data_IF_929669641027
#
_entry.id   IF_929669641027
#
_cell.length_a   1.000
_cell.length_b   1.000
_cell.length_c   1.000
_cell.angle_alpha   90.00
_cell.angle_beta   90.00
_cell.angle_gamma   90.00
#
_symmetry.space_group_name_H-M   'P 1'
#
loop_
_entity.id
_entity.type
_entity.pdbx_description
1 polymer ?
#
# COMPACT_ATOMS: atom_id res chain seq x y z
N UNK A 1 -9.10 -28.04 -11.46
CA UNK A 1 -9.21 -28.41 -13.08
C UNK A 1 -10.98 -27.38 -12.85
N UNK A 2 -10.90 -26.66 -13.87
CA UNK A 2 -12.46 -25.80 -14.17
C UNK A 2 -13.52 -26.71 -14.25
N UNK A 3 -14.32 -27.06 -13.93
CA UNK A 3 -15.92 -27.55 -14.28
C UNK A 3 -16.74 -26.90 -15.96
N UNK A 4 -17.03 -28.15 -16.67
CA UNK A 4 -17.39 -27.42 -17.81
C UNK A 4 -18.96 -27.86 -17.56
N UNK A 5 -19.52 -26.55 -17.45
CA UNK A 5 -21.52 -26.20 -17.38
C UNK A 5 -22.13 -26.55 -18.52
N UNK A 6 -22.92 -26.99 -18.60
CA UNK A 6 -24.19 -27.83 -19.69
C UNK A 6 -25.29 -27.73 -19.79
N UNK A 7 -26.13 -26.40 -19.90
CA UNK A 7 -27.63 -25.92 -19.91
C UNK A 7 -28.02 -26.03 -21.18
N UNK A 8 -29.42 -26.18 -20.80
CA UNK A 8 -30.36 -25.64 -21.90
C UNK A 8 -30.56 -24.44 -22.39
N UNK A 9 -31.96 -23.52 -22.57
CA UNK A 9 -32.29 -22.22 -22.54
C UNK A 9 -32.76 -21.94 -21.24
N UNK A 10 -32.95 -20.54 -21.16
CA UNK A 10 -33.23 -19.54 -20.47
C UNK A 10 -34.48 -20.14 -19.30
N UNK A 11 -35.64 -20.55 -20.20
CA UNK A 11 -36.97 -21.00 -19.78
C UNK A 11 -36.92 -22.74 -19.77
N UNK A 12 -36.86 -23.45 -18.86
CA UNK A 12 -36.14 -24.59 -19.09
C UNK A 12 -37.18 -25.72 -19.45
N UNK A 13 -37.35 -26.53 -20.17
CA UNK A 13 -39.07 -27.53 -20.36
C UNK A 13 -37.59 -28.74 -19.89
N UNK A 14 -38.92 -29.56 -19.92
CA UNK A 14 -38.12 -30.88 -19.82
C UNK A 14 -37.40 -31.45 -20.51
N UNK A 15 -37.20 -31.24 -21.87
CA UNK A 15 -36.09 -31.75 -22.82
C UNK A 15 -35.07 -30.87 -22.74
N UNK A 16 -34.71 -29.13 -22.35
CA UNK A 16 -33.87 -28.98 -21.91
C UNK A 16 -33.07 -29.52 -21.20
N UNK A 17 -33.89 -29.65 -19.60
CA UNK A 17 -33.28 -29.98 -18.75
C UNK A 17 -32.80 -31.40 -18.74
N UNK A 18 -33.47 -32.49 -19.30
CA UNK A 18 -32.60 -33.88 -19.60
C UNK A 18 -31.80 -34.01 -20.61
N UNK A 19 -31.86 -33.63 -21.83
CA UNK A 19 -30.91 -33.13 -22.59
C UNK A 19 -29.41 -32.70 -22.06
N UNK A 20 -29.65 -31.67 -21.29
CA UNK A 20 -28.17 -31.22 -20.82
C UNK A 20 -27.96 -32.64 -19.71
N UNK A 21 -28.58 -33.15 -18.98
CA UNK A 21 -27.88 -33.63 -17.98
C UNK A 21 -27.81 -35.22 -19.06
N UNK A 22 -27.96 -35.62 -19.85
CA UNK A 22 -27.76 -36.82 -20.20
C UNK A 22 -26.14 -36.67 -21.30
N UNK A 23 -26.40 -35.25 -21.75
CA UNK A 23 -25.22 -34.56 -22.11
C UNK A 23 -23.69 -34.66 -21.61
N UNK A 24 -23.88 -34.01 -20.51
CA UNK A 24 -23.55 -34.00 -19.00
C UNK A 24 -22.56 -35.53 -18.51
N UNK A 25 -23.53 -36.51 -18.14
CA UNK A 25 -23.12 -37.38 -17.99
C UNK A 25 -22.61 -38.36 -19.31
N UNK A 26 -23.11 -37.93 -20.43
CA UNK A 26 -22.36 -38.95 -21.89
C UNK A 26 -20.79 -38.35 -22.04
N UNK A 27 -20.66 -37.30 -21.76
CA UNK A 27 -19.25 -36.26 -21.71
C UNK A 27 -18.49 -36.92 -20.60
N UNK A 28 -19.41 -37.15 -19.28
CA UNK A 28 -18.06 -37.73 -18.48
C UNK A 28 -17.88 -39.39 -18.25
N UNK A 29 -18.76 -40.21 -19.38
CA UNK A 29 -18.22 -41.46 -19.35
C UNK A 29 -17.63 -41.26 -20.60
N UNK A 30 -17.52 -40.46 -20.99
CA UNK A 30 -16.33 -40.75 -22.37
C UNK A 30 -14.99 -39.79 -22.56
N UNK A 31 -15.27 -39.00 -21.47
CA UNK A 31 -14.07 -37.94 -20.99
C UNK A 31 -12.85 -37.82 -20.63
N UNK A 32 -12.00 -36.88 -20.33
CA UNK A 32 -11.55 -36.72 -19.08
C UNK A 32 -11.68 -35.55 -18.52
N UNK A 33 -12.64 -34.49 -18.57
CA UNK A 33 -12.58 -33.65 -18.33
C UNK A 33 -14.54 -33.95 -17.25
N UNK A 34 -14.37 -32.82 -16.08
CA UNK A 34 -15.51 -32.94 -15.45
C UNK A 34 -16.90 -31.93 -15.89
N UNK A 35 -18.35 -32.72 -16.74
CA UNK A 35 -19.41 -32.28 -17.08
C UNK A 35 -20.23 -31.93 -15.97
N UNK A 36 -20.84 -31.02 -15.70
CA UNK A 36 -22.05 -30.59 -14.66
C UNK A 36 -23.48 -30.24 -15.75
N UNK A 37 -24.43 -30.68 -15.16
CA UNK A 37 -25.51 -30.19 -15.62
C UNK A 37 -26.26 -28.89 -15.10
N UNK A 38 -26.29 -27.83 -15.50
CA UNK A 38 -26.96 -26.69 -14.58
C UNK A 38 -28.00 -26.03 -15.30
N UNK A 39 -28.92 -25.35 -14.68
CA UNK A 39 -30.09 -24.69 -15.27
C UNK A 39 -29.58 -23.26 -14.67
N UNK A 40 -30.42 -22.06 -15.84
CA UNK A 40 -30.53 -21.01 -15.62
C UNK A 40 -32.05 -20.24 -15.81
N UNK A 41 -32.71 -21.33 -15.16
CA UNK A 41 -34.27 -20.91 -14.84
C UNK A 41 -34.95 -21.45 -13.89
N UNK A 42 -36.21 -21.65 -13.29
CA UNK A 42 -36.67 -22.40 -12.75
C UNK A 42 -37.61 -23.24 -13.42
N UNK A 43 -37.01 -24.74 -12.82
CA UNK A 43 -37.78 -25.74 -13.04
C UNK A 43 -39.35 -25.55 -13.05
N UNK A 44 -39.94 -26.58 -13.96
CA UNK A 44 -41.65 -26.54 -13.62
C UNK A 44 -42.18 -27.73 -13.27
N UNK A 45 -43.24 -27.60 -12.75
CA UNK A 45 -43.69 -28.72 -11.66
C UNK A 45 -43.82 -29.84 -12.57
N UNK A 46 -43.83 -30.35 -13.49
CA UNK A 46 -43.79 -31.31 -15.17
C UNK A 46 -42.71 -32.13 -15.04
N UNK A 47 -41.24 -31.00 -14.99
CA UNK A 47 -39.92 -31.71 -15.37
C UNK A 47 -40.07 -32.17 -13.79
N UNK A 48 -40.02 -31.14 -12.92
CA UNK A 48 -39.64 -31.70 -11.20
C UNK A 48 -40.34 -33.48 -10.90
N UNK A 49 -41.56 -33.06 -11.26
CA UNK A 49 -42.60 -34.88 -11.33
C UNK A 49 -41.81 -35.78 -12.16
N UNK A 50 -41.27 -35.30 -13.52
CA UNK A 50 -40.64 -36.42 -14.18
C UNK A 50 -39.37 -36.64 -13.71
N UNK A 51 -38.29 -36.11 -12.86
CA UNK A 51 -37.29 -35.87 -12.51
C UNK A 51 -37.33 -37.26 -11.39
N UNK A 52 -38.52 -37.03 -10.30
CA UNK A 52 -38.68 -37.18 -8.65
C UNK A 52 -39.06 -38.66 -9.81
N UNK A 53 -40.03 -39.40 -10.71
CA UNK A 53 -40.29 -40.39 -10.93
C UNK A 53 -39.41 -41.48 -11.36
N UNK A 54 -38.19 -40.72 -11.46
CA UNK A 54 -37.22 -41.79 -12.47
C UNK A 54 -35.97 -41.58 -11.47
N UNK A 55 -36.34 -40.85 -10.22
CA UNK A 55 -35.03 -40.42 -8.95
C UNK A 55 -33.95 -40.15 -9.72
N UNK A 56 -34.12 -38.94 -10.39
CA UNK A 56 -33.08 -37.50 -11.21
C UNK A 56 -33.57 -36.78 -10.02
N UNK A 57 -31.97 -36.32 -9.36
CA UNK A 57 -32.15 -34.81 -9.14
C UNK A 57 -32.40 -33.92 -9.55
N UNK A 58 -32.66 -32.34 -9.60
CA UNK A 58 -32.78 -31.75 -10.59
C UNK A 58 -31.41 -31.18 -10.48
N UNK A 59 -30.75 -29.94 -11.87
CA UNK A 59 -29.68 -29.73 -12.17
C UNK A 59 -29.70 -28.41 -11.22
N UNK A 60 -28.43 -28.07 -10.80
CA UNK A 60 -27.72 -27.12 -9.80
C UNK A 60 -28.28 -25.99 -10.51
N UNK A 61 -28.96 -25.00 -9.82
CA UNK A 61 -29.79 -23.50 -10.50
C UNK A 61 -28.37 -22.51 -10.15
N UNK A 62 -27.94 -21.90 -11.84
CA UNK A 62 -27.16 -20.83 -11.64
C UNK A 62 -28.11 -19.59 -11.91
N UNK A 63 -28.07 -18.59 -11.46
CA UNK A 63 -28.88 -17.46 -11.69
C UNK A 63 -28.25 -16.40 -12.80
N UNK A 64 -26.94 -16.69 -12.63
CA UNK A 64 -26.41 -16.00 -13.85
C UNK A 64 -25.36 -16.76 -14.15
N UNK A 65 -24.86 -16.16 -15.68
CA UNK A 65 -23.81 -16.50 -16.05
C UNK A 65 -22.88 -15.25 -16.23
N UNK A 66 -23.35 -14.28 -15.44
CA UNK A 66 -22.29 -13.16 -15.72
C UNK A 66 -20.40 -13.40 -15.63
N UNK A 67 -19.85 -13.11 -15.61
CA UNK A 67 -18.41 -13.40 -15.14
C UNK A 67 -18.45 -12.06 -13.97
N UNK A 68 -17.84 -12.37 -12.56
CA UNK A 68 -17.90 -11.76 -11.68
C UNK A 68 -16.40 -11.54 -11.25
N UNK A 69 -15.34 -10.52 -11.02
CA UNK A 69 -14.08 -10.35 -10.74
C UNK A 69 -13.28 -11.59 -9.78
N UNK A 70 -14.20 -12.57 -8.89
CA UNK A 70 -13.47 -13.53 -8.63
C UNK A 70 -13.29 -14.71 -9.91
N UNK A 71 -13.79 -14.64 -10.91
CA UNK A 71 -13.76 -15.83 -11.94
C UNK A 71 -12.70 -14.88 -12.64
N UNK A 72 -12.00 -14.43 -12.53
CA UNK A 72 -10.82 -13.53 -13.25
C UNK A 72 -9.32 -13.85 -12.00
N UNK A 73 -7.84 -13.82 -12.89
CA UNK A 73 -7.05 -13.45 -12.40
C UNK A 73 -6.62 -11.69 -11.64
N UNK A 74 -6.42 -12.06 -10.63
CA UNK A 74 -5.98 -10.09 -10.40
C UNK A 74 -4.74 -10.24 -9.59
N UNK A 75 -4.13 -8.75 -9.28
CA UNK A 75 -2.82 -9.27 -8.64
C UNK A 75 -3.32 -9.03 -7.20
N UNK A 76 -2.55 -9.89 -6.61
CA UNK A 76 -2.52 -9.26 -5.27
C UNK A 76 -1.01 -9.16 -4.15
N UNK A 77 -1.13 -7.76 -4.26
CA UNK A 77 0.24 -7.05 -3.67
C UNK A 77 0.27 -7.30 -2.53
N UNK A 78 1.49 -6.81 -1.79
CA UNK A 78 1.41 -6.97 -0.22
C UNK A 78 0.80 -5.58 0.05
N UNK A 79 0.16 -5.47 1.04
CA UNK A 79 -0.64 -4.24 1.76
C UNK A 79 0.63 -3.84 2.87
N UNK A 80 0.52 -2.49 3.05
CA UNK A 80 1.32 -1.65 3.54
C UNK A 80 0.66 -1.00 4.71
N UNK A 81 1.01 -0.76 5.86
CA UNK A 81 0.46 0.09 6.80
C UNK A 81 0.77 1.85 6.83
N UNK A 82 -0.35 2.19 7.23
CA UNK A 82 -0.37 3.93 7.15
C UNK A 82 0.87 4.38 7.33
N UNK A 83 1.67 4.03 8.57
CA UNK A 83 2.88 4.61 9.23
C UNK A 83 4.72 4.09 8.74
N UNK A 84 4.26 3.35 7.74
CA UNK A 84 5.73 2.41 6.27
C UNK A 84 6.08 3.95 5.93
N UNK A 85 7.62 3.84 5.97
CA UNK A 85 8.21 4.76 5.95
C UNK A 85 8.12 4.89 3.70
N UNK A 86 7.97 5.62 3.11
CA UNK A 86 8.42 5.97 1.65
C UNK A 86 9.56 4.78 1.40
N UNK A 87 10.56 5.29 1.79
CA UNK A 87 11.50 4.76 1.46
C UNK A 87 11.49 3.01 1.48
N UNK A 88 10.51 2.12 2.29
CA UNK A 88 10.52 0.96 2.61
C UNK A 88 9.68 0.21 1.37
N UNK A 89 8.86 1.37 1.41
CA UNK A 89 7.67 0.80 0.19
C UNK A 89 8.21 0.99 -0.89
N UNK A 90 9.16 2.17 -1.35
CA UNK A 90 9.51 2.07 -2.69
C UNK A 90 10.10 1.36 -2.81
N UNK A 91 11.37 0.39 -1.80
CA UNK A 91 11.69 -0.92 -2.37
C UNK A 91 11.09 -1.99 -2.61
N UNK A 92 9.99 -2.16 -1.45
CA UNK A 92 9.06 -2.98 -1.93
C UNK A 92 8.65 -3.13 -3.13
N UNK A 93 8.19 -1.77 -3.80
CA UNK A 93 7.43 -2.04 -5.14
C UNK A 93 8.52 -2.06 -6.15
N UNK A 94 9.78 -1.16 -5.87
CA UNK A 94 10.64 -1.69 -6.79
C UNK A 94 11.57 -3.25 -6.83
N UNK A 95 11.29 -4.10 -5.92
CA UNK A 95 12.15 -5.35 -5.80
C UNK A 95 10.97 -6.59 -6.26
N UNK A 96 9.46 -5.82 -6.20
CA UNK A 96 8.33 -6.64 -6.63
C UNK A 96 7.86 -6.40 -8.09
N UNK A 97 8.44 -5.45 -8.75
CA UNK A 97 7.90 -4.50 -9.64
C UNK A 97 6.28 -3.73 -9.69
N UNK A 98 5.88 -4.15 -8.70
CA UNK A 98 4.73 -3.22 -7.85
C UNK A 98 4.88 -1.92 -8.45
N UNK A 99 3.68 -1.62 -9.60
CA UNK A 99 3.39 0.09 -9.60
C UNK A 99 2.41 0.95 -8.88
N UNK A 100 2.06 -0.06 -8.09
CA UNK A 100 0.82 0.79 -6.91
C UNK A 100 0.18 -0.49 -5.71
N UNK A 101 0.40 -0.12 -4.83
CA UNK A 101 0.13 -0.27 -3.73
C UNK A 101 -1.19 -0.22 -2.59
N UNK A 102 -1.63 -1.40 -1.98
CA UNK A 102 -2.59 -0.31 -1.47
C UNK A 102 -2.24 -0.07 0.24
N UNK A 103 -2.63 1.04 0.64
CA UNK A 103 -2.44 1.38 2.32
C UNK A 103 -3.37 1.34 2.79
N UNK A 104 -2.94 0.23 4.25
CA UNK A 104 -4.50 -0.09 5.23
C UNK A 104 -4.20 0.65 6.99
N UNK A 105 -5.10 0.63 7.45
CA UNK A 105 -5.09 1.03 9.14
C UNK A 105 -4.34 0.43 9.40
N UNK A 106 -4.58 0.21 10.80
CA UNK A 106 -3.95 -0.79 11.79
C UNK A 106 -5.41 -2.16 12.17
N UNK A 107 -6.65 -1.34 11.31
CA UNK A 107 -7.98 -2.41 11.84
C UNK A 107 -8.02 -3.10 10.15
N UNK A 108 -7.27 -2.79 9.33
CA UNK A 108 -7.22 -3.55 8.31
C UNK A 108 -8.09 -2.90 6.93
N UNK A 109 -8.28 -1.92 7.12
CA UNK A 109 -9.28 -1.18 6.41
C UNK A 109 -8.27 -0.25 5.71
N UNK A 110 -8.95 0.02 4.06
CA UNK A 110 -8.39 0.92 3.13
C UNK A 110 -8.04 1.94 3.26
N UNK A 111 -7.14 2.52 3.60
CA UNK A 111 -6.73 3.73 3.93
C UNK A 111 -6.47 4.68 2.77
N UNK A 112 -5.55 3.97 1.18
CA UNK A 112 -5.39 4.62 0.49
C UNK A 112 -4.71 3.88 -0.65
N UNK A 113 -4.71 4.05 -2.05
CA UNK A 113 -3.51 3.84 -2.54
C UNK A 113 -2.24 4.67 -2.97
N UNK A 114 -1.13 4.17 -3.01
CA UNK A 114 0.30 4.55 -2.89
C UNK A 114 1.19 3.97 -4.39
N UNK A 115 0.98 5.27 -5.65
CA UNK A 115 1.87 5.01 -6.76
C UNK A 115 3.20 5.59 -6.60
N UNK A 116 3.94 4.48 -7.90
CA UNK A 116 5.19 5.24 -7.91
C UNK A 116 5.55 6.48 -8.25
N UNK A 117 4.23 7.41 -9.46
CA UNK A 117 3.88 8.22 -9.50
C UNK A 117 3.94 8.95 -8.25
N UNK A 118 3.16 8.77 -7.09
CA UNK A 118 2.89 9.80 -6.10
C UNK A 118 3.99 10.20 -5.31
N UNK A 119 4.98 8.94 -5.08
CA UNK A 119 6.18 9.17 -4.32
C UNK A 119 7.70 10.03 -5.42
N UNK A 120 7.15 10.02 -6.90
CA UNK A 120 7.70 10.74 -7.37
C UNK A 120 7.17 12.39 -7.40
N UNK A 121 6.32 12.39 -7.43
CA UNK A 121 5.47 13.57 -7.42
C UNK A 121 5.98 14.30 -5.93
N UNK A 122 5.95 14.11 -4.75
CA UNK A 122 6.09 14.18 -3.20
C UNK A 122 7.84 14.51 -3.39
N UNK A 123 8.12 13.83 -4.08
CA UNK A 123 10.08 13.77 -3.96
C UNK A 123 10.20 14.93 -4.75
N UNK A 124 9.70 15.45 -5.50
CA UNK A 124 9.58 16.96 -6.34
C UNK A 124 9.38 17.99 -5.31
N UNK A 125 8.22 17.79 -4.47
CA UNK A 125 7.67 18.92 -3.95
C UNK A 125 8.90 19.49 -2.66
N UNK A 126 9.48 18.28 -2.42
CA UNK A 126 10.78 18.73 -1.40
C UNK A 126 11.95 19.57 -2.21
N UNK A 127 11.89 19.99 -3.11
CA UNK A 127 13.01 20.26 -3.71
C UNK A 127 12.66 21.97 -3.05
N UNK A 128 11.14 22.25 -3.44
CA UNK A 128 10.99 23.67 -3.16
C UNK A 128 10.33 23.60 -1.65
N UNK A 129 9.81 22.90 -0.64
CA UNK A 129 9.64 23.04 0.46
C UNK A 129 10.60 21.57 1.30
N UNK A 130 11.38 22.83 2.04
CA UNK A 130 12.01 22.05 3.10
C UNK A 130 11.49 21.44 4.58
N UNK A 131 10.32 21.85 4.65
CA UNK A 131 9.47 21.77 5.78
C UNK A 131 8.80 20.11 5.59
N UNK A 132 9.25 19.91 7.18
CA UNK A 132 8.71 18.49 8.04
C UNK A 132 7.91 18.38 8.72
N UNK A 133 6.52 18.19 8.50
CA UNK A 133 5.69 17.90 9.70
C UNK A 133 5.37 16.13 9.95
N UNK A 134 5.83 16.15 11.46
CA UNK A 134 5.49 14.97 12.46
C UNK A 134 6.33 13.77 11.86
N UNK A 135 7.49 13.98 11.85
CA UNK A 135 8.46 12.41 10.93
C UNK A 135 8.53 12.05 11.74
N UNK A 136 8.28 10.53 12.18
CA UNK A 136 8.22 9.82 12.99
C UNK A 136 9.96 9.49 13.30
N UNK A 137 10.65 9.44 14.88
CA UNK A 137 11.64 8.84 14.65
C UNK A 137 12.31 7.90 14.45
N UNK A 138 11.35 7.17 14.79
CA UNK A 138 11.84 5.52 14.11
C UNK A 138 11.96 5.07 12.86
N UNK A 139 11.39 5.80 12.13
CA UNK A 139 11.13 6.14 10.49
C UNK A 139 12.33 6.54 10.61
N UNK A 140 12.68 7.56 10.78
CA UNK A 140 14.27 8.30 10.50
C UNK A 140 15.24 7.48 10.84
N UNK A 141 15.56 6.97 12.13
CA UNK A 141 16.30 5.95 12.19
C UNK A 141 16.78 4.99 11.40
N UNK A 142 15.31 4.14 11.34
CA UNK A 142 15.23 3.41 10.09
C UNK A 142 16.03 3.60 8.80
N UNK A 143 15.76 4.66 7.85
CA UNK A 143 15.70 5.23 7.12
C UNK A 143 17.37 5.63 6.83
N UNK A 144 18.06 5.82 7.79
CA UNK A 144 19.16 7.09 8.36
C UNK A 144 20.11 6.01 8.81
N UNK A 145 19.82 4.23 8.93
CA UNK A 145 20.99 3.58 10.00
C UNK A 145 21.14 4.29 11.38
N UNK A 146 20.29 5.50 11.75
CA UNK A 146 20.75 6.09 12.54
C UNK A 146 20.64 5.52 14.27
N UNK A 147 21.02 6.77 15.28
CA UNK A 147 21.21 6.11 16.74
C UNK A 147 20.82 7.00 17.10
N UNK A 148 20.12 6.87 18.31
CA UNK A 148 19.77 8.15 19.18
C UNK A 148 20.98 8.03 20.17
N UNK A 149 21.38 9.14 20.21
CA UNK A 149 22.84 9.51 21.29
C UNK A 149 22.03 9.99 22.54
N UNK A 150 21.07 10.67 22.82
CA UNK A 150 20.89 11.24 23.91
C UNK A 150 19.46 10.73 24.32
N UNK A 151 19.19 10.86 25.72
CA UNK A 151 17.92 10.27 26.67
C UNK A 151 16.99 11.05 25.91
N UNK A 152 16.85 12.52 25.90
CA UNK A 152 15.49 13.20 25.28
C UNK A 152 15.38 12.54 24.30
N UNK A 153 15.96 12.29 23.04
CA UNK A 153 15.98 11.57 22.06
C UNK A 153 14.70 10.80 21.88
N UNK A 154 15.29 9.76 22.88
CA UNK A 154 14.58 8.30 23.53
C UNK A 154 12.69 8.87 23.60
N UNK A 155 12.35 10.05 23.87
CA UNK A 155 11.16 9.86 24.51
C UNK A 155 10.35 10.92 23.23
N UNK A 156 11.02 11.11 22.58
CA UNK A 156 10.58 12.07 21.06
C UNK A 156 10.14 11.24 19.76
N UNK A 157 9.01 11.48 19.75
CA UNK A 157 7.63 10.02 19.15
C UNK A 157 8.14 10.81 17.36
N UNK A 158 7.61 11.97 17.77
CA UNK A 158 7.83 12.82 16.16
C UNK A 158 8.80 13.94 15.86
N UNK A 159 9.34 14.39 14.86
CA UNK A 159 9.87 15.40 14.98
C UNK A 159 9.25 16.52 13.69
N UNK A 160 9.26 17.84 14.18
CA UNK A 160 8.88 19.20 12.72
C UNK A 160 9.63 20.23 13.03
N UNK A 161 9.80 20.86 11.82
CA UNK A 161 10.82 21.68 11.33
C UNK A 161 11.18 21.64 10.02
N UNK A 162 12.22 22.46 9.86
CA UNK A 162 12.88 23.02 8.38
C UNK A 162 14.01 22.21 8.43
N UNK A 163 14.57 21.48 7.49
CA UNK A 163 15.62 21.02 7.35
C UNK A 163 16.81 21.34 6.29
N UNK A 164 17.38 21.84 7.00
CA UNK A 164 18.53 22.76 6.96
C UNK A 164 20.15 21.87 7.04
N UNK A 165 20.92 22.17 5.84
CA UNK A 165 21.98 21.52 5.79
C UNK A 165 23.34 22.30 6.21
N UNK A 166 23.83 21.77 7.22
CA UNK A 166 24.40 22.99 7.81
C UNK A 166 26.15 22.57 7.50
N UNK A 167 26.64 23.57 6.22
CA UNK A 167 27.90 23.86 5.58
C UNK A 167 28.77 24.24 6.33
N UNK A 168 30.58 24.64 6.59
CA UNK A 168 31.06 25.42 6.92
C UNK A 168 30.97 26.79 6.78
N UNK A 169 30.56 26.79 5.36
CA UNK A 169 30.38 28.00 4.70
C UNK A 169 28.71 28.54 5.26
N UNK A 170 27.96 28.11 6.15
CA UNK A 170 26.86 28.43 6.35
C UNK A 170 27.18 28.69 7.51
N UNK A 171 27.98 28.71 8.59
CA UNK A 171 28.59 28.98 10.02
C UNK A 171 27.90 30.61 9.85
N UNK A 172 26.92 30.83 10.63
CA UNK A 172 26.57 32.04 11.35
C UNK A 172 25.48 32.58 10.68
N UNK A 173 24.71 31.65 9.65
CA UNK A 173 23.32 31.90 9.24
C UNK A 173 22.23 31.78 10.11
N UNK A 174 21.20 32.59 10.22
CA UNK A 174 20.21 32.74 11.25
C UNK A 174 19.58 31.22 11.35
N UNK A 175 19.84 30.77 9.75
CA UNK A 175 18.48 29.21 10.18
C UNK A 175 19.43 28.19 10.66
N UNK A 176 20.41 28.14 10.94
CA UNK A 176 21.06 27.18 12.08
C UNK A 176 20.91 27.55 13.67
N UNK A 177 19.90 28.81 13.79
CA UNK A 177 19.85 29.16 15.02
C UNK A 177 18.43 29.06 15.31
N UNK A 178 17.58 28.57 14.55
CA UNK A 178 15.92 28.54 14.84
C UNK A 178 15.37 27.43 15.60
N UNK A 179 14.72 27.46 16.40
CA UNK A 179 14.38 26.56 17.37
C UNK A 179 13.57 25.42 16.51
N UNK A 180 13.00 25.49 15.76
CA UNK A 180 12.15 24.70 14.75
C UNK A 180 12.80 24.36 13.27
N UNK A 181 14.27 24.16 13.45
CA UNK A 181 15.17 23.64 12.30
C UNK A 181 15.24 22.41 13.18
N UNK A 182 15.56 21.20 11.70
CA UNK A 182 16.43 20.02 11.53
C UNK A 182 17.57 20.30 11.08
N UNK A 183 19.01 20.59 11.93
CA UNK A 183 20.20 20.38 10.98
C UNK A 183 20.58 19.02 11.29
N UNK A 184 21.40 18.86 9.90
CA UNK A 184 22.36 18.26 9.39
C UNK A 184 23.70 18.56 9.55
N UNK A 185 24.65 17.75 9.47
CA UNK A 185 25.88 18.55 9.58
C UNK A 185 26.81 17.04 9.98
N UNK A 186 28.36 17.75 9.77
CA UNK A 186 28.73 16.77 10.01
C UNK A 186 29.78 16.58 11.39
N UNK A 187 30.76 15.96 12.01
CA UNK A 187 31.50 16.16 13.07
C UNK A 187 32.41 17.39 13.48
N UNK A 188 31.21 18.65 13.42
CA UNK A 188 32.11 19.94 13.56
C UNK A 188 31.30 20.26 15.27
N UNK A 189 32.91 20.38 15.98
CA UNK A 189 32.07 20.67 17.25
C UNK A 189 31.26 22.39 16.97
N UNK A 190 32.12 23.11 16.08
CA UNK A 190 31.47 24.59 16.01
C UNK A 190 29.96 24.60 15.77
N UNK A 191 29.84 23.53 14.50
CA UNK A 191 28.44 23.78 14.23
C UNK A 191 27.39 23.08 15.31
N UNK A 192 27.86 21.90 15.73
CA UNK A 192 27.03 21.22 16.47
C UNK A 192 26.90 22.38 18.04
N UNK A 193 27.49 22.73 18.66
CA UNK A 193 27.59 23.66 19.51
C UNK A 193 26.86 24.90 19.40
N UNK A 194 26.49 25.15 18.53
CA UNK A 194 25.78 26.09 17.73
C UNK A 194 24.23 26.02 17.34
N UNK A 195 24.17 24.62 16.86
CA UNK A 195 22.62 24.14 17.07
C UNK A 195 22.29 23.64 18.30
N UNK A 196 23.12 23.28 19.37
CA UNK A 196 22.43 22.66 20.53
C UNK A 196 22.01 24.21 21.64
N UNK A 197 22.83 25.21 21.06
CA UNK A 197 22.77 26.45 21.93
C UNK A 197 21.54 27.10 21.56
N UNK A 198 21.12 26.88 20.63
CA UNK A 198 19.90 27.25 19.75
C UNK A 198 18.93 26.82 19.98
N UNK A 199 19.44 25.46 20.65
CA UNK A 199 17.73 24.74 21.02
C UNK A 199 16.93 24.35 19.54
N UNK A 200 17.96 23.70 18.31
CA UNK A 200 17.13 22.95 17.33
C UNK A 200 16.49 21.91 18.13
N UNK A 201 15.63 21.64 17.00
CA UNK A 201 13.95 20.43 17.66
C UNK A 201 14.93 19.43 17.09
N UNK A 202 15.45 19.05 16.28
CA UNK A 202 16.44 17.91 16.02
C UNK A 202 17.91 17.99 15.00
N UNK A 203 19.10 17.84 15.87
CA UNK A 203 20.55 17.46 15.18
C UNK A 203 20.97 16.39 14.70
N UNK A 204 21.40 15.82 13.71
CA UNK A 204 21.59 14.38 12.73
C UNK A 204 23.48 15.22 12.65
N UNK A 205 23.98 14.12 13.24
CA UNK A 205 25.19 14.36 13.26
C UNK A 205 25.93 13.09 12.23
N UNK A 206 26.50 13.26 10.93
CA UNK A 206 26.61 12.62 9.61
C UNK A 206 28.15 12.13 10.13
N UNK A 207 28.69 10.78 10.10
CA UNK A 207 29.77 9.94 9.78
C UNK A 207 30.74 10.41 10.98
N UNK A 208 29.55 10.54 11.91
CA UNK A 208 30.65 10.76 13.64
C UNK A 208 30.92 9.67 14.37
N UNK A 209 32.14 9.52 14.96
CA UNK A 209 32.11 8.94 15.90
C UNK A 209 31.73 9.50 16.77
N UNK A 210 30.41 9.37 17.58
CA UNK A 210 29.77 9.90 18.90
C UNK A 210 30.96 10.18 19.86
N UNK A 211 30.79 11.43 20.51
CA UNK A 211 31.89 11.82 21.53
C UNK A 211 30.40 11.40 22.65
N UNK A 212 31.10 10.60 24.05
CA UNK A 212 30.25 10.48 24.89
C UNK A 212 29.85 11.41 25.41
N UNK A 213 30.33 13.08 25.48
CA UNK A 213 29.48 14.15 26.24
C UNK A 213 28.13 14.76 25.20
N UNK A 214 27.93 14.20 24.06
CA UNK A 214 26.54 14.37 23.75
C UNK A 214 25.46 13.17 24.54
N UNK A 215 25.74 12.30 24.90
CA UNK A 215 24.67 11.56 25.72
C UNK A 215 24.34 12.11 26.85
N UNK A 216 24.84 13.21 27.84
CA UNK A 216 24.74 13.81 28.84
C UNK A 216 23.85 14.91 28.75
N UNK A 217 23.84 15.35 27.22
CA UNK A 217 23.14 16.44 26.75
C UNK A 217 21.47 16.52 27.41
N UNK A 218 20.91 17.42 28.03
CA UNK A 218 19.79 17.20 28.57
C UNK A 218 18.87 18.52 28.49
N UNK A 219 19.33 19.26 26.95
CA UNK A 219 18.10 20.14 26.10
C UNK A 219 17.33 19.47 25.09
N UNK A 220 16.55 20.28 25.11
CA UNK A 220 15.30 19.94 24.40
C UNK A 220 15.59 19.51 23.33
N UNK A 221 16.99 19.56 22.34
CA UNK A 221 17.15 18.62 21.23
C UNK A 221 17.22 17.46 20.85
N UNK A 222 16.38 16.65 19.75
CA UNK A 222 16.64 15.49 19.59
C UNK A 222 17.91 14.96 18.47
N UNK A 223 19.14 14.22 19.33
CA UNK A 223 20.20 14.00 18.79
C UNK A 223 20.61 12.61 18.00
N UNK A 224 20.80 12.53 16.62
CA UNK A 224 20.59 11.22 16.01
C UNK A 224 22.46 11.55 15.52
N UNK A 225 23.11 10.12 15.43
CA UNK A 225 23.77 10.08 14.89
C UNK A 225 23.78 9.06 13.64
N UNK A 226 24.40 8.84 12.80
CA UNK A 226 24.51 8.65 11.57
C UNK A 226 25.49 8.00 10.63
N UNK A 227 25.60 6.47 9.98
CA UNK A 227 27.21 6.60 9.59
C UNK A 227 27.10 7.33 7.82
N UNK A 228 26.07 7.59 7.70
CA UNK A 228 25.87 8.32 6.33
C UNK A 228 26.10 9.42 5.59
N UNK A 229 26.72 9.81 4.91
CA UNK A 229 26.90 11.45 4.61
C UNK A 229 26.18 12.64 4.44
N UNK A 230 26.26 13.92 4.67
CA UNK A 230 25.11 14.86 4.67
C UNK A 230 24.46 14.77 3.75
N UNK A 231 24.67 14.72 2.44
CA UNK A 231 24.06 14.82 1.20
C UNK A 231 23.26 13.49 0.99
N UNK A 232 23.83 12.21 1.40
CA UNK A 232 23.12 11.03 1.58
C UNK A 232 21.72 11.50 2.55
N UNK A 233 21.65 11.82 3.92
CA UNK A 233 21.11 12.03 5.06
C UNK A 233 20.29 13.19 4.13
N UNK A 234 20.41 14.48 3.88
CA UNK A 234 19.34 15.21 3.02
C UNK A 234 18.61 15.21 2.20
N UNK A 235 19.28 13.93 1.06
CA UNK A 235 18.19 13.14 0.61
C UNK A 235 17.09 12.30 0.77
N UNK A 236 17.18 11.91 2.19
CA UNK A 236 17.30 10.37 2.74
C UNK A 236 16.07 10.59 3.78
N UNK A 237 15.67 12.00 4.60
CA UNK A 237 15.16 12.69 5.18
C UNK A 237 14.18 12.82 5.24
N UNK A 238 13.78 13.60 3.69
CA UNK A 238 11.93 13.16 2.72
C UNK A 238 11.75 11.96 3.16
N UNK A 239 12.38 11.06 2.88
CA UNK A 239 11.83 9.37 2.13
C UNK A 239 11.44 8.51 3.32
N UNK A 240 11.86 9.38 4.58
CA UNK A 240 11.80 8.85 5.80
C UNK A 240 10.11 8.76 6.44
N UNK A 241 9.14 9.65 5.73
CA UNK A 241 7.81 10.00 6.01
C UNK A 241 7.49 8.69 5.81
N UNK A 242 6.02 9.07 6.55
CA UNK A 242 4.52 7.89 6.55
C UNK A 242 4.65 7.89 5.31
N UNK A 243 3.94 6.46 4.61
CA UNK A 243 2.78 6.84 3.24
C UNK A 243 1.83 7.16 3.20
N UNK A 244 1.31 7.45 4.29
CA UNK A 244 -0.02 7.74 4.27
C UNK A 244 -0.40 9.75 3.99
N UNK A 245 0.97 10.20 4.04
CA UNK A 245 0.97 11.82 3.86
C UNK A 245 0.78 11.78 2.35
N UNK A 246 1.57 10.45 1.56
CA UNK A 246 1.86 10.77 -0.16
C UNK A 246 0.50 9.53 -0.84
N UNK A 247 0.11 8.84 -0.29
CA UNK A 247 -1.13 7.76 -0.44
C UNK A 247 -2.19 8.77 -0.98
N UNK A 248 -2.97 8.52 -2.40
CA UNK A 248 -4.11 9.10 -2.26
C UNK A 248 -5.13 8.58 -1.67
N UNK A 249 -6.15 9.12 -0.79
CA UNK A 249 -7.12 8.76 -0.15
C UNK A 249 -8.17 9.73 -0.30
N UNK A 250 -8.19 10.18 -1.74
CA UNK A 250 -9.77 10.56 -1.77
C UNK A 250 -10.78 9.32 -2.62
N UNK A 251 -11.74 10.05 -3.69
CA UNK A 251 -13.02 9.09 -3.98
C UNK A 251 -12.11 7.95 -4.70
N UNK A 252 -11.78 6.78 -3.83
CA UNK A 252 -11.30 5.56 -4.16
C UNK A 252 -12.37 4.62 -4.81
N UNK A 253 -12.31 4.12 -5.79
CA UNK A 253 -13.55 3.08 -6.67
C UNK A 253 -12.90 2.05 -6.25
N UNK A 254 -13.57 1.16 -5.48
CA UNK A 254 -12.97 -0.25 -4.97
C UNK A 254 -14.32 -1.16 -5.51
N UNK A 255 -14.26 -2.00 -6.00
CA UNK A 255 -14.59 -3.24 -6.44
C UNK A 255 -15.09 -4.36 -5.16
N UNK A 256 -16.02 -5.32 -5.62
CA UNK A 256 -16.08 -6.22 -4.61
C UNK A 256 -16.05 -7.29 -5.48
N UNK A 257 -15.28 -9.09 -5.08
CA UNK A 257 -15.02 -10.02 -5.53
C UNK A 257 -16.55 -10.47 -6.50
N UNK A 258 -17.84 -10.11 -6.06
CA UNK A 258 -18.72 -10.62 -6.61
C UNK A 258 -19.38 -9.25 -7.56
N UNK A 259 -18.85 -8.24 -7.76
CA UNK A 259 -19.14 -7.56 -8.84
C UNK A 259 -18.87 -8.20 -10.33
N UNK A 260 -19.99 -8.12 -11.22
CA UNK A 260 -19.69 -8.37 -12.41
C UNK A 260 -18.78 -7.26 -13.12
N UNK A 261 -17.90 -8.34 -14.06
CA UNK A 261 -16.93 -7.68 -14.97
C UNK A 261 -17.29 -6.56 -15.80
N UNK A 262 -18.70 -7.10 -16.53
CA UNK A 262 -19.21 -5.92 -17.30
C UNK A 262 -19.30 -4.51 -16.66
N UNK A 263 -20.00 -4.86 -15.61
CA UNK A 263 -20.74 -3.07 -14.64
C UNK A 263 -19.26 -2.39 -14.33
N UNK A 264 -18.10 -3.20 -14.04
CA UNK A 264 -16.57 -3.05 -13.27
C UNK A 264 -16.04 -2.48 -14.90
N UNK A 265 -16.28 -3.03 -16.13
CA UNK A 265 -15.71 -2.45 -16.87
C UNK A 265 -16.27 -1.13 -17.82
N UNK A 266 -17.19 -0.42 -17.40
CA UNK A 266 -17.89 0.50 -17.65
C UNK A 266 -17.75 1.67 -16.69
N UNK A 267 -17.15 1.23 -15.47
CA UNK A 267 -16.77 1.98 -14.37
C UNK A 267 -15.28 2.21 -14.34
N UNK A 268 -14.55 1.63 -15.12
CA UNK A 268 -12.88 1.14 -15.16
C UNK A 268 -13.29 2.67 -16.74
N UNK A 269 -13.95 2.52 -17.71
CA UNK A 269 -13.84 3.57 -18.29
C UNK A 269 -14.43 4.95 -18.55
N UNK A 270 -14.82 4.57 -17.51
CA UNK A 270 -15.19 6.12 -17.13
C UNK A 270 -14.23 7.28 -16.30
N UNK A 271 -13.33 6.64 -15.62
CA UNK A 271 -12.28 6.78 -14.49
C UNK A 271 -11.31 7.03 -15.07
N UNK A 272 -10.11 7.91 -14.36
CA UNK A 272 -8.79 7.94 -14.69
C UNK A 272 -7.75 7.30 -13.88
N UNK A 273 -8.54 6.37 -13.41
CA UNK A 273 -7.53 5.35 -12.36
C UNK A 273 -7.24 4.22 -13.51
N UNK A 274 -6.03 3.65 -12.94
CA UNK A 274 -5.34 2.26 -13.64
C UNK A 274 -5.56 0.95 -12.77
N UNK A 275 -5.35 1.52 -11.41
CA UNK A 275 -5.63 0.18 -10.42
C UNK A 275 -6.74 0.79 -9.52
N UNK A 276 -7.44 -0.56 -9.35
CA UNK A 276 -8.46 -0.58 -8.31
C UNK A 276 -8.41 -1.44 -7.72
N UNK A 277 -8.56 -0.92 -5.88
CA UNK A 277 -8.74 -1.98 -4.95
C UNK A 277 -9.70 -2.66 -5.12
N UNK A 278 -9.62 -4.53 -4.74
CA UNK A 278 -10.68 -5.36 -4.46
C UNK A 278 -11.14 -5.90 -3.29
N UNK A 279 -12.40 -5.62 -2.86
CA UNK A 279 -12.60 -6.02 -1.27
C UNK A 279 -13.33 -7.11 -0.86
#
# INVERSE_FOLDING_TARGET
MNDIYVTGHRNPDTDAIVAAMAYANLRNALGDREYKAIRIGPINDETLSMLNRFGFEPPMFIKTMRTQISDIEYDTPPELNCGVSMDLAWRIMRDGQIATIPIVRDDGTLHGMLSAGDIASYDMQTIYDSHIEALPVFNLLSVLEGQLVNEFGSNVETITGDVVLALPQTYGNPQLTEPDSIVICGDQPEIIDAALKAGVCCLIICQADVDVHLADYDGGTCIISTPLDARRVGRLIFQAMPVEHVSKTGDIICFHLTDYLDDVRELMLKSRYRCYPVL
#
